data_IF_259624313625
#
_entry.id   IF_259624313625
#
_cell.length_a   1.000
_cell.length_b   1.000
_cell.length_c   1.000
_cell.angle_alpha   90.00
_cell.angle_beta   90.00
_cell.angle_gamma   90.00
#
_symmetry.space_group_name_H-M   'P 1'
#
loop_
_entity.id
_entity.type
_entity.pdbx_description
1 polymer ?
#
# COMPACT_ATOMS: atom_id res chain seq x y z
N UNK A 1 -1.44 25.06 -11.00
CA UNK A 1 -2.05 25.63 -10.93
C UNK A 1 -3.25 25.77 -11.91
N UNK A 2 -3.63 25.14 -12.66
CA UNK A 2 -4.40 25.73 -13.37
C UNK A 2 -5.40 24.67 -13.10
N UNK A 3 -5.28 23.29 -12.73
CA UNK A 3 -6.40 22.48 -11.72
C UNK A 3 -7.06 23.05 -10.54
N UNK A 4 -6.27 23.96 -9.90
CA UNK A 4 -6.75 24.47 -8.76
C UNK A 4 -7.62 25.76 -9.23
N UNK A 5 -7.72 26.28 -10.24
CA UNK A 5 -8.13 27.64 -10.37
C UNK A 5 -9.64 26.65 -11.19
N UNK A 6 -9.34 25.76 -11.60
CA UNK A 6 -10.56 24.83 -12.61
C UNK A 6 -11.66 24.35 -11.43
N UNK A 7 -11.08 23.63 -10.16
CA UNK A 7 -11.74 22.83 -9.06
C UNK A 7 -12.25 24.35 -8.13
N UNK A 8 -11.26 24.93 -7.76
CA UNK A 8 -11.85 25.66 -6.55
C UNK A 8 -11.64 27.20 -6.92
N UNK A 9 -11.76 27.83 -8.42
CA UNK A 9 -11.62 28.91 -8.40
C UNK A 9 -10.40 29.90 -7.84
N UNK A 10 -9.47 29.50 -7.30
CA UNK A 10 -8.52 29.99 -6.91
C UNK A 10 -7.11 29.79 -7.83
N UNK A 11 -6.46 31.11 -7.72
CA UNK A 11 -5.49 31.17 -8.73
C UNK A 11 -4.44 31.08 -7.47
N UNK A 12 -3.46 29.94 -7.45
CA UNK A 12 -2.54 29.47 -6.64
C UNK A 12 -0.80 29.61 -7.63
N UNK A 13 -0.08 30.69 -6.90
CA UNK A 13 1.03 30.97 -7.46
C UNK A 13 2.08 29.75 -6.67
N UNK A 14 3.40 28.77 -7.46
CA UNK A 14 4.33 28.09 -6.60
C UNK A 14 4.34 28.63 -5.36
N UNK A 15 4.70 29.66 -5.16
CA UNK A 15 5.27 30.13 -4.02
C UNK A 15 4.02 30.40 -2.71
N UNK A 16 3.08 30.71 -3.41
CA UNK A 16 1.58 29.90 -2.09
C UNK A 16 1.35 28.80 -1.72
N UNK A 17 1.73 27.82 -3.08
CA UNK A 17 1.89 26.29 -2.91
C UNK A 17 2.61 25.99 -1.64
N UNK A 18 4.32 26.31 -2.32
CA UNK A 18 5.24 26.14 -1.26
C UNK A 18 5.05 26.33 -0.07
N UNK A 19 4.74 27.87 0.46
CA UNK A 19 4.28 27.93 1.95
C UNK A 19 3.45 26.98 2.41
N UNK A 20 2.53 26.74 1.87
CA UNK A 20 1.18 25.77 2.07
C UNK A 20 1.85 24.53 2.51
N UNK A 21 2.05 24.01 1.58
CA UNK A 21 3.24 22.71 1.96
C UNK A 21 4.13 22.96 3.02
N UNK A 22 4.84 23.80 3.27
CA UNK A 22 5.78 24.09 4.42
C UNK A 22 4.59 24.06 5.43
N UNK A 23 3.68 24.76 5.93
CA UNK A 23 2.84 24.40 6.59
C UNK A 23 2.17 23.39 7.24
N UNK A 24 1.61 22.62 6.22
CA UNK A 24 1.53 21.15 6.42
C UNK A 24 2.54 20.05 7.01
N UNK A 25 3.65 20.35 6.42
CA UNK A 25 4.41 19.04 6.81
C UNK A 25 5.20 18.84 8.11
N UNK A 26 4.75 19.93 8.92
CA UNK A 26 5.38 19.34 10.55
C UNK A 26 3.74 18.57 11.09
N UNK A 27 2.33 18.81 10.34
CA UNK A 27 1.01 18.02 10.63
C UNK A 27 1.29 16.74 10.73
N UNK A 28 2.09 16.59 8.97
CA UNK A 28 1.75 15.56 8.55
C UNK A 28 3.00 14.44 8.93
N UNK A 29 4.16 15.12 9.46
CA UNK A 29 5.49 14.11 10.14
C UNK A 29 4.57 14.00 11.50
N UNK A 30 4.00 14.40 12.54
CA UNK A 30 3.05 14.01 13.28
C UNK A 30 2.26 13.13 13.53
N UNK A 31 1.03 13.33 12.28
CA UNK A 31 0.51 12.16 11.80
C UNK A 31 1.30 10.70 11.28
N UNK A 32 2.25 10.72 10.64
CA UNK A 32 2.87 9.35 10.51
C UNK A 32 3.71 9.37 11.71
N UNK A 33 4.00 10.05 12.81
CA UNK A 33 5.08 9.56 14.01
C UNK A 33 3.94 8.80 15.07
N UNK A 34 2.60 9.22 14.93
CA UNK A 34 1.64 8.69 16.04
C UNK A 34 1.60 7.53 16.22
N UNK A 35 1.32 7.05 17.66
CA UNK A 35 1.31 5.94 18.22
C UNK A 35 0.17 5.23 17.45
N UNK A 36 0.36 3.70 17.43
CA UNK A 36 -0.39 2.87 16.92
C UNK A 36 -0.98 2.31 17.68
N UNK A 37 -2.10 1.60 17.86
CA UNK A 37 -3.00 0.19 18.38
C UNK A 37 -1.66 -0.84 18.22
N UNK A 38 -2.07 -1.66 19.35
CA UNK A 38 -0.77 -2.84 19.75
C UNK A 38 -1.30 -3.62 19.14
N UNK A 39 -2.71 -3.87 18.71
CA UNK A 39 -2.91 -5.38 17.90
C UNK A 39 -3.59 -4.64 16.68
N UNK A 40 -3.62 -5.34 15.23
CA UNK A 40 -4.48 -5.33 14.09
C UNK A 40 -5.05 -6.59 13.77
N UNK A 41 -6.47 -7.12 13.06
CA UNK A 41 -6.65 -8.01 13.13
C UNK A 41 -6.20 -8.15 11.20
N UNK A 42 -6.26 -6.59 10.81
CA UNK A 42 -5.75 -7.13 8.69
C UNK A 42 -4.79 -5.81 8.45
N UNK A 43 -3.61 -6.25 8.19
CA UNK A 43 -2.99 -4.88 7.63
C UNK A 43 -2.71 -5.15 6.34
N UNK A 44 -3.27 -4.17 5.41
CA UNK A 44 -3.08 -4.18 3.65
C UNK A 44 -1.61 -3.33 3.50
N UNK A 45 -0.77 -4.01 2.54
CA UNK A 45 0.45 -3.56 2.21
C UNK A 45 0.85 -3.19 0.79
N UNK A 46 0.49 -2.19 0.32
CA UNK A 46 0.49 -1.99 -1.16
C UNK A 46 1.45 -0.67 -1.65
N UNK A 47 1.73 -0.70 -2.95
CA UNK A 47 2.84 0.23 -3.28
C UNK A 47 2.25 1.11 -5.01
N UNK A 48 2.05 2.14 -4.71
CA UNK A 48 1.79 2.92 -5.80
C UNK A 48 2.90 3.78 -6.18
N UNK A 49 3.31 2.95 -7.64
CA UNK A 49 4.17 3.87 -8.45
C UNK A 49 3.84 5.14 -9.01
N UNK A 50 4.29 5.95 -9.77
CA UNK A 50 4.12 7.88 -10.04
C UNK A 50 5.61 7.61 -10.33
N UNK A 51 5.26 8.21 -11.29
CA UNK A 51 6.65 9.39 -12.32
C UNK A 51 6.53 10.54 -11.74
N UNK A 52 7.39 11.62 -11.21
CA UNK A 52 8.45 12.67 -10.83
C UNK A 52 9.32 13.36 -11.12
N UNK A 53 9.33 14.30 -11.69
CA UNK A 53 10.09 15.38 -12.40
C UNK A 53 10.92 15.75 -11.33
N UNK A 54 12.44 14.95 -11.31
CA UNK A 54 13.19 15.65 -10.37
C UNK A 54 14.75 15.95 -11.04
N UNK A 55 15.33 17.39 -11.09
CA UNK A 55 16.79 17.23 -11.64
C UNK A 55 16.16 17.69 -13.26
N UNK A 56 15.35 18.06 -13.86
CA UNK A 56 14.90 17.77 -15.21
C UNK A 56 15.24 16.35 -15.65
N UNK A 57 15.15 15.16 -15.46
CA UNK A 57 14.76 13.65 -15.37
C UNK A 57 13.38 13.43 -14.53
N UNK A 58 13.10 12.56 -15.69
CA UNK A 58 11.43 11.48 -15.00
C UNK A 58 11.89 10.55 -14.42
N UNK A 59 11.75 10.38 -12.71
CA UNK A 59 11.82 9.22 -12.12
C UNK A 59 11.33 8.49 -11.48
N UNK A 60 10.93 7.38 -11.75
CA UNK A 60 10.08 6.70 -11.09
C UNK A 60 10.18 6.74 -9.54
N UNK A 61 9.13 6.83 -8.98
CA UNK A 61 8.82 6.87 -7.13
C UNK A 61 7.88 5.85 -6.77
N UNK A 62 7.46 5.34 -5.67
CA UNK A 62 6.71 4.67 -4.91
C UNK A 62 5.71 5.17 -3.79
N UNK A 63 4.69 5.32 -3.62
CA UNK A 63 4.33 5.51 -2.08
C UNK A 63 3.64 3.94 -2.08
N UNK A 64 3.88 3.73 -0.62
CA UNK A 64 3.71 2.85 0.20
C UNK A 64 3.31 3.15 1.23
N UNK A 65 1.91 2.23 1.32
CA UNK A 65 0.63 2.45 1.74
C UNK A 65 0.26 1.30 2.91
N UNK A 66 -0.05 1.58 4.29
CA UNK A 66 -0.31 0.83 4.83
C UNK A 66 -1.53 1.04 5.94
N UNK A 67 -2.54 0.23 5.74
CA UNK A 67 -3.93 0.16 5.93
C UNK A 67 -4.47 -0.74 6.85
N UNK A 68 -4.45 -0.41 8.82
CA UNK A 68 -4.75 -1.65 9.15
C UNK A 68 -6.63 -1.52 9.58
N UNK A 69 -6.67 -2.60 9.50
CA UNK A 69 -8.52 -2.96 10.43
C UNK A 69 -7.96 -3.09 12.11
N UNK A 70 -8.60 -2.77 12.34
CA UNK A 70 -8.66 -2.77 13.97
C UNK A 70 -9.61 -4.14 14.83
N UNK A 71 -9.26 -5.18 15.96
CA UNK A 71 -10.00 -5.97 16.13
C UNK A 71 -11.43 -5.34 16.41
N UNK A 72 -11.47 -4.00 16.56
CA UNK A 72 -13.22 -3.17 16.68
C UNK A 72 -13.69 -3.30 15.15
N UNK A 73 -13.38 -3.55 14.07
CA UNK A 73 -13.33 -3.23 12.72
C UNK A 73 -13.09 -1.86 12.27
N UNK A 74 -12.97 -0.82 13.37
CA UNK A 74 -12.61 0.09 12.55
C UNK A 74 -10.70 0.26 11.66
N UNK A 75 -10.88 1.30 10.46
CA UNK A 75 -10.30 1.23 9.31
C UNK A 75 -9.21 2.42 9.82
N UNK A 76 -7.67 2.15 10.07
CA UNK A 76 -6.79 3.45 9.58
C UNK A 76 -5.72 2.89 8.65
N UNK A 77 -5.58 4.64 8.39
CA UNK A 77 -3.94 4.45 7.66
C UNK A 77 -2.80 4.03 8.39
N UNK A 78 -1.89 3.55 8.80
CA UNK A 78 -1.11 3.28 9.51
C UNK A 78 0.12 4.09 9.19
N UNK A 79 0.53 4.72 8.22
CA UNK A 79 1.21 5.11 7.84
C UNK A 79 1.39 5.50 5.74
N UNK A 80 2.52 6.53 5.26
CA UNK A 80 2.62 6.59 3.74
C UNK A 80 3.60 6.96 4.09
N UNK A 81 5.07 6.09 2.98
CA UNK A 81 6.29 6.32 2.82
C UNK A 81 6.50 6.56 1.49
N UNK A 82 7.76 7.45 1.08
CA UNK A 82 7.97 7.47 0.07
C UNK A 82 9.11 6.92 -0.51
N UNK A 83 9.55 5.92 -1.59
CA UNK A 83 10.43 5.63 -1.71
C UNK A 83 11.28 5.22 -3.17
N UNK A 84 12.21 5.44 -3.52
CA UNK A 84 12.77 4.36 -4.70
C UNK A 84 11.77 3.41 -5.35
N UNK A 85 12.72 2.22 -5.55
CA UNK A 85 12.26 1.25 -5.90
C UNK A 85 11.72 0.20 -4.78
N UNK A 86 10.71 -0.56 -5.10
CA UNK A 86 9.56 -1.56 -3.88
C UNK A 86 11.31 -2.91 -3.91
N UNK A 87 11.27 -2.28 -2.93
CA UNK A 87 11.74 -4.12 -2.24
C UNK A 87 11.59 -4.41 -0.77
N UNK A 88 11.89 -5.79 -0.57
CA UNK A 88 11.75 -6.79 0.58
C UNK A 88 12.29 -5.94 1.75
N UNK A 89 13.33 -5.05 1.34
CA UNK A 89 14.49 -4.44 1.93
C UNK A 89 13.46 -3.02 2.68
N UNK A 90 12.95 -2.62 1.89
CA UNK A 90 12.26 -1.29 1.92
C UNK A 90 10.97 -1.34 2.94
N UNK A 91 10.24 -2.99 2.92
CA UNK A 91 9.19 -3.10 3.49
C UNK A 91 9.61 -3.78 4.72
N UNK A 92 10.75 -4.20 5.28
CA UNK A 92 11.51 -4.71 6.29
C UNK A 92 11.61 -3.17 7.07
N UNK A 93 11.69 -1.94 6.73
CA UNK A 93 12.25 -0.80 7.22
C UNK A 93 10.80 -0.13 7.67
N UNK A 94 9.83 -0.35 6.82
CA UNK A 94 7.91 0.15 6.97
C UNK A 94 7.87 -0.86 7.73
N UNK A 95 8.09 -1.77 8.14
CA UNK A 95 7.78 -3.05 9.33
C UNK A 95 8.37 -2.48 10.71
N UNK A 96 9.42 -2.62 10.72
CA UNK A 96 10.08 -1.88 12.12
C UNK A 96 9.39 -0.15 12.47
N UNK A 97 9.38 0.16 11.46
CA UNK A 97 8.38 1.99 12.04
C UNK A 97 6.87 1.47 12.77
N UNK A 98 6.53 0.87 11.75
CA UNK A 98 5.12 0.66 12.29
C UNK A 98 5.35 -0.51 13.52
N UNK A 99 5.79 -1.12 13.73
CA UNK A 99 6.53 -1.59 15.57
C UNK A 99 6.99 -1.13 16.25
N UNK A 100 7.92 -0.06 16.00
CA UNK A 100 8.67 1.41 16.77
C UNK A 100 7.30 2.16 17.21
N UNK A 101 6.30 2.58 16.79
CA UNK A 101 5.02 3.03 16.99
C UNK A 101 3.88 2.43 18.01
N UNK A 102 4.26 1.18 18.39
CA UNK A 102 3.18 0.59 19.30
C UNK A 102 2.81 -0.92 18.72
N UNK A 103 3.13 -1.10 17.32
CA UNK A 103 2.20 -2.31 16.98
C UNK A 103 2.92 -3.64 17.78
N UNK A 104 2.49 -4.32 18.32
CA UNK A 104 2.67 -5.16 19.05
C UNK A 104 2.51 -7.00 17.86
N UNK A 105 1.30 -7.05 17.38
CA UNK A 105 0.55 -7.90 16.76
C UNK A 105 -0.02 -7.45 15.77
N UNK A 106 0.02 -8.47 14.50
CA UNK A 106 -0.72 -8.57 13.44
C UNK A 106 -1.23 -9.72 13.01
N UNK A 107 -2.62 -10.50 13.07
CA UNK A 107 -3.16 -11.43 13.03
C UNK A 107 -3.00 -12.28 11.33
N UNK A 108 -3.46 -10.37 10.47
CA UNK A 108 -2.87 -11.23 8.81
C UNK A 108 -2.84 -10.01 8.11
N UNK A 109 -1.79 -10.38 7.47
CA UNK A 109 -0.78 -9.29 6.61
C UNK A 109 -1.11 -9.35 5.04
N UNK A 110 -1.95 -8.35 4.24
CA UNK A 110 -2.13 -8.89 2.95
C UNK A 110 -1.19 -7.92 2.23
N UNK A 111 -0.48 -8.64 0.75
CA UNK A 111 0.80 -8.18 0.20
C UNK A 111 0.24 -8.44 -0.81
N UNK A 112 1.47 -8.01 -1.70
CA UNK A 112 1.23 -8.74 -3.23
C UNK A 112 2.12 -9.65 -3.07
N UNK A 113 2.58 -10.16 -4.47
CA UNK A 113 3.63 -11.18 -4.51
C UNK A 113 5.41 -11.08 -4.67
N UNK A 114 5.53 -10.02 -3.96
CA UNK A 114 7.18 -9.37 -3.62
C UNK A 114 7.86 -10.59 -3.25
N UNK A 115 8.83 -11.00 -4.20
CA UNK A 115 9.74 -11.83 -3.23
C UNK A 115 10.61 -11.24 -2.29
N UNK A 116 10.80 -12.10 -1.50
CA UNK A 116 11.39 -11.89 -0.11
C UNK A 116 10.55 -10.68 1.17
N UNK A 117 9.62 -10.49 0.66
CA UNK A 117 8.48 -10.20 1.50
C UNK A 117 7.92 -10.76 2.70
N UNK A 118 7.12 -11.63 2.63
CA UNK A 118 6.93 -13.26 3.66
C UNK A 118 8.49 -12.87 4.57
N UNK A 119 9.36 -13.18 4.27
CA UNK A 119 10.76 -12.98 5.17
C UNK A 119 10.92 -12.18 5.44
N UNK A 120 10.42 -10.71 5.19
CA UNK A 120 10.74 -9.36 5.78
C UNK A 120 9.63 -9.40 7.02
N UNK A 121 8.52 -10.14 6.45
CA UNK A 121 7.10 -9.64 7.40
C UNK A 121 7.32 -10.74 8.75
N UNK A 122 7.80 -11.82 8.70
CA UNK A 122 8.10 -12.82 9.68
C UNK A 122 8.85 -12.67 10.62
N UNK A 123 9.99 -11.90 9.73
CA UNK A 123 10.73 -11.08 10.92
C UNK A 123 10.83 -10.26 12.07
N UNK A 124 9.98 -9.62 11.61
CA UNK A 124 9.68 -8.42 12.43
C UNK A 124 8.10 -8.71 13.21
N UNK A 125 7.30 -9.80 12.58
CA UNK A 125 6.10 -10.49 12.90
C UNK A 125 6.08 -11.79 12.83
N UNK A 126 6.72 -12.60 13.80
CA UNK A 126 6.79 -13.83 13.40
C UNK A 126 5.60 -14.94 13.67
N UNK A 127 4.06 -14.46 14.06
CA UNK A 127 3.32 -14.64 14.54
C UNK A 127 2.15 -14.81 13.26
N UNK A 128 2.17 -13.31 12.14
CA UNK A 128 1.21 -12.99 11.40
C UNK A 128 1.14 -14.30 9.89
N UNK A 129 -0.22 -14.05 9.82
CA UNK A 129 -0.66 -15.07 8.88
C UNK A 129 -0.52 -13.90 7.23
N UNK A 130 0.20 -14.93 6.28
CA UNK A 130 0.40 -14.14 5.06
C UNK A 130 -0.17 -14.43 4.18
N UNK A 131 -1.61 -13.37 3.89
CA UNK A 131 -2.60 -13.28 2.80
C UNK A 131 -1.75 -12.53 0.98
N UNK A 132 -1.80 -13.43 0.52
CA UNK A 132 -1.59 -12.49 -0.99
C UNK A 132 -2.56 -12.08 -1.51
N UNK A 133 -2.49 -10.60 -1.88
CA UNK A 133 -3.53 -10.00 -2.29
C UNK A 133 -4.09 -10.90 -3.86
N UNK A 134 -5.30 -11.11 -3.62
CA UNK A 134 -6.01 -11.91 -4.55
C UNK A 134 -6.25 -11.10 -5.83
N UNK A 135 -6.34 -9.44 -6.06
CA UNK A 135 -6.42 -8.25 -7.01
C UNK A 135 -5.35 -8.52 -7.70
N UNK A 136 -3.39 -8.51 -7.07
CA UNK A 136 -2.66 -8.43 -6.99
C UNK A 136 -2.53 -10.37 -8.15
N UNK A 137 -2.82 -11.23 -7.91
CA UNK A 137 -2.89 -12.18 -7.66
C UNK A 137 -3.50 -13.03 -9.32
N UNK A 138 -4.75 -12.36 -9.25
CA UNK A 138 -5.26 -11.98 -10.74
C UNK A 138 -4.87 -11.54 -11.92
N UNK A 139 -4.02 -10.00 -11.31
CA UNK A 139 -3.96 -9.44 -12.60
C UNK A 139 -2.65 -10.21 -13.20
N UNK A 140 -1.98 -10.77 -12.17
CA UNK A 140 -0.49 -11.37 -12.42
C UNK A 140 -0.58 -13.00 -13.50
N UNK A 141 -2.04 -13.37 -13.26
CA UNK A 141 -2.49 -14.35 -14.22
C UNK A 141 -2.65 -14.24 -15.61
N UNK A 142 -3.52 -12.99 -15.34
CA UNK A 142 -3.69 -12.54 -17.05
C UNK A 142 -2.81 -11.88 -17.89
N UNK A 143 -1.81 -11.78 -17.17
CA UNK A 143 0.03 -11.12 -18.09
C UNK A 143 0.28 -12.60 -19.31
N UNK A 144 -0.01 -13.82 -19.15
CA UNK A 144 0.32 -14.77 -19.58
C UNK A 144 -1.05 -15.33 -20.70
N UNK A 145 -1.97 -15.12 -20.26
CA UNK A 145 -3.12 -14.83 -21.18
C UNK A 145 -3.09 -14.49 -21.99
N UNK A 146 -3.15 -14.87 -23.58
CA UNK A 146 -3.35 -13.76 -25.14
C UNK A 146 -5.14 -13.42 -24.78
N UNK A 147 -4.87 -12.24 -25.34
CA UNK A 147 -6.80 -11.37 -25.07
C UNK A 147 -7.44 -11.82 -25.69
N UNK A 148 -7.34 -13.58 -26.92
CA UNK A 148 -8.62 -13.77 -27.24
C UNK A 148 -9.24 -15.06 -25.97
N UNK A 149 -8.46 -15.11 -25.21
CA UNK A 149 -8.87 -16.17 -24.12
C UNK A 149 -9.02 -15.57 -22.91
N UNK A 150 -8.90 -13.89 -22.86
CA UNK A 150 -8.63 -13.40 -21.60
C UNK A 150 -10.33 -13.29 -20.41
N UNK A 151 -11.00 -13.51 -21.47
CA UNK A 151 -12.76 -13.30 -21.08
C UNK A 151 -13.03 -14.67 -20.43
N UNK A 152 -12.95 -15.84 -21.11
CA UNK A 152 -12.99 -17.01 -20.72
C UNK A 152 -12.40 -17.18 -19.58
N UNK A 153 -10.84 -17.18 -19.51
CA UNK A 153 -10.30 -17.40 -18.35
C UNK A 153 -11.07 -16.58 -17.24
N UNK A 154 -11.16 -15.01 -17.31
CA UNK A 154 -11.28 -14.52 -16.09
C UNK A 154 -12.72 -14.96 -15.35
N UNK A 155 -14.07 -15.66 -16.57
CA UNK A 155 -14.81 -15.93 -16.19
C UNK A 155 -14.94 -17.66 -14.97
N UNK A 156 -13.84 -18.00 -15.47
CA UNK A 156 -13.33 -19.56 -15.00
C UNK A 156 -12.67 -19.29 -13.89
N UNK A 157 -11.78 -18.01 -13.47
CA UNK A 157 -11.04 -17.80 -12.43
C UNK A 157 -11.98 -17.29 -11.46
N UNK A 158 -13.30 -16.39 -11.79
CA UNK A 158 -14.06 -16.16 -11.14
C UNK A 158 -14.68 -16.88 -10.45
N UNK A 159 -15.15 -18.05 -10.80
CA UNK A 159 -15.29 -19.33 -10.00
C UNK A 159 -14.38 -20.12 -8.40
N UNK A 160 -13.18 -19.68 -8.95
CA UNK A 160 -12.12 -20.32 -7.91
C UNK A 160 -12.01 -19.49 -6.59
N UNK A 161 -11.81 -18.12 -7.07
CA UNK A 161 -11.70 -16.69 -6.14
C UNK A 161 -13.05 -16.68 -5.08
N UNK A 162 -14.32 -17.19 -5.47
CA UNK A 162 -15.86 -16.93 -5.24
C UNK A 162 -15.98 -18.15 -4.79
N UNK A 163 -15.91 -19.01 -4.72
CA UNK A 163 -16.14 -20.34 -4.05
C UNK A 163 -16.34 -20.54 -2.68
N UNK A 164 -17.23 -20.69 -2.14
CA UNK A 164 -17.62 -21.06 -0.81
C UNK A 164 -16.73 -21.82 0.36
N UNK A 165 -16.41 -22.49 -0.67
CA UNK A 165 -15.10 -24.00 0.37
C UNK A 165 -13.77 -23.89 -0.81
N UNK A 166 -13.16 -24.08 -0.19
CA UNK A 166 -11.74 -24.71 -0.85
C UNK A 166 -11.98 -25.99 -1.99
N UNK A 167 -13.19 -27.28 -1.40
CA UNK A 167 -13.34 -28.12 -2.00
C UNK A 167 -14.06 -27.75 -3.96
N UNK A 168 -14.62 -26.46 -3.49
CA UNK A 168 -15.37 -25.89 -4.69
C UNK A 168 -14.81 -25.19 -5.64
N UNK A 169 -13.15 -24.73 -5.02
CA UNK A 169 -12.75 -24.01 -5.91
C UNK A 169 -12.16 -24.74 -7.06
#
# INVERSE_FOLDING_TARGET
>A
TAHLKEIYGVDASAEMISRMTDRILPIAKEWQNRPLAKKYAIVFMDAVHFHVRQDAQIVKKAVYVAIGTRLDGYREVLGLWIGGNESAKYWLSVLNEIKNRGVEDIMIVSVDGLTGFGDAIHAVLPQAEIQRCIVHQIRYSTKFISYKYLRPFMADLKLVYKADTEDLA
#
